data_IF_393871486985
#
_entry.id   IF_393871486985
#
_cell.length_a   1.000
_cell.length_b   1.000
_cell.length_c   1.000
_cell.angle_alpha   90.00
_cell.angle_beta   90.00
_cell.angle_gamma   90.00
#
_symmetry.space_group_name_H-M   'P 1'
#
loop_
_entity.id
_entity.type
_entity.pdbx_description
1 polymer ?
#
# COMPACT_ATOMS: atom_id res chain seq x y z
N UNK A 1 14.68 -14.00 -24.05
CA UNK A 1 14.25 -15.16 -23.03
C UNK A 1 15.11 -14.94 -21.68
N UNK A 2 14.42 -14.84 -20.44
CA UNK A 2 14.82 -14.42 -19.40
C UNK A 2 16.04 -15.52 -18.87
N UNK A 3 16.98 -15.13 -19.20
CA UNK A 3 18.53 -15.72 -18.52
C UNK A 3 18.66 -15.76 -16.92
N UNK A 4 18.21 -14.94 -16.15
CA UNK A 4 17.96 -15.12 -14.59
C UNK A 4 17.05 -16.11 -14.30
N UNK A 5 16.39 -16.85 -15.26
CA UNK A 5 15.65 -18.12 -14.96
C UNK A 5 15.98 -19.32 -14.89
N UNK A 6 17.53 -19.80 -15.64
CA UNK A 6 18.01 -20.66 -15.88
C UNK A 6 19.50 -20.89 -14.10
N UNK A 7 19.67 -21.93 -14.68
CA UNK A 7 21.15 -22.39 -13.65
C UNK A 7 21.70 -21.45 -12.46
N UNK A 8 21.59 -20.41 -12.97
CA UNK A 8 22.37 -19.01 -12.53
C UNK A 8 21.60 -18.39 -11.42
N UNK A 9 19.97 -18.67 -11.79
CA UNK A 9 18.93 -18.22 -10.96
C UNK A 9 19.12 -18.40 -9.19
N UNK A 10 17.65 -17.29 -8.37
CA UNK A 10 18.25 -16.84 -7.46
C UNK A 10 18.85 -17.40 -6.49
N UNK A 11 20.78 -17.32 -6.37
CA UNK A 11 21.62 -16.93 -5.19
C UNK A 11 20.27 -17.07 -3.45
N UNK A 12 19.91 -18.24 -3.27
CA UNK A 12 19.66 -18.02 -1.57
C UNK A 12 20.42 -17.52 -0.81
N UNK A 13 20.22 -16.40 -0.64
CA UNK A 13 21.31 -15.51 0.92
C UNK A 13 21.31 -16.68 1.67
N UNK A 14 20.54 -17.13 2.22
CA UNK A 14 20.11 -18.48 3.17
C UNK A 14 20.54 -19.39 3.09
N UNK A 15 21.18 -19.73 4.31
CA UNK A 15 21.81 -21.14 4.42
C UNK A 15 20.71 -22.09 4.06
N UNK A 16 20.53 -23.50 3.41
CA UNK A 16 19.76 -24.59 3.61
C UNK A 16 19.63 -25.12 4.85
N UNK A 17 17.87 -24.90 4.96
CA UNK A 17 17.94 -25.44 6.24
C UNK A 17 17.88 -26.99 6.58
N UNK A 18 18.74 -27.75 7.40
CA UNK A 18 18.75 -29.12 7.94
C UNK A 18 17.34 -30.13 8.00
N UNK A 19 16.76 -30.52 7.05
CA UNK A 19 15.97 -31.64 7.33
C UNK A 19 15.78 -32.95 7.07
N UNK A 20 15.30 -34.18 7.92
CA UNK A 20 15.65 -35.42 8.10
C UNK A 20 15.22 -35.99 6.79
N UNK A 21 15.75 -36.88 5.97
CA UNK A 21 15.26 -37.53 5.14
C UNK A 21 14.84 -36.14 4.15
N UNK A 22 15.76 -35.52 3.24
CA UNK A 22 16.01 -34.30 2.21
C UNK A 22 15.32 -34.78 1.25
N UNK A 23 14.26 -35.49 0.82
CA UNK A 23 13.42 -35.81 -0.51
C UNK A 23 11.98 -35.15 -0.46
N UNK A 24 11.79 -34.59 -1.66
CA UNK A 24 9.97 -34.49 -1.64
C UNK A 24 9.66 -34.18 -2.72
N UNK A 25 8.16 -34.67 -3.25
CA UNK A 25 7.67 -35.09 -4.59
C UNK A 25 6.43 -34.03 -4.55
N UNK A 26 5.76 -33.64 -6.03
CA UNK A 26 4.91 -33.16 -5.94
C UNK A 26 4.57 -34.10 -7.28
N UNK A 27 3.08 -34.36 -7.51
CA UNK A 27 2.41 -35.55 -8.54
C UNK A 27 3.52 -36.61 -8.63
N UNK A 28 4.27 -37.10 -8.45
CA UNK A 28 5.48 -38.04 -8.60
C UNK A 28 6.59 -37.71 -9.31
N UNK A 29 6.89 -36.00 -9.03
CA UNK A 29 8.13 -35.63 -9.39
C UNK A 29 8.81 -34.73 -8.41
N UNK A 30 10.06 -35.61 -8.70
CA UNK A 30 11.36 -35.00 -7.79
C UNK A 30 11.21 -33.42 -7.56
N UNK A 31 10.50 -32.74 -6.19
CA UNK A 31 10.79 -31.33 -6.34
C UNK A 31 12.09 -30.61 -5.58
N UNK A 32 12.67 -31.46 -5.14
CA UNK A 32 13.97 -31.38 -3.70
C UNK A 32 14.45 -30.21 -4.21
N UNK A 33 15.63 -29.84 -5.31
CA UNK A 33 16.33 -28.46 -5.69
C UNK A 33 14.90 -27.65 -6.22
N UNK A 34 13.70 -27.63 -5.97
CA UNK A 34 13.62 -26.62 -6.71
C UNK A 34 12.77 -25.55 -5.60
N UNK A 35 11.72 -24.10 -6.21
CA UNK A 35 11.17 -23.35 -5.24
C UNK A 35 9.97 -24.19 -4.57
N UNK A 36 9.71 -25.63 -4.79
CA UNK A 36 8.76 -26.37 -3.97
C UNK A 36 9.28 -27.02 -3.00
N UNK A 37 10.65 -27.76 -3.36
CA UNK A 37 10.95 -28.49 -2.29
C UNK A 37 11.55 -27.93 -1.10
N UNK A 38 12.07 -26.16 -1.51
CA UNK A 38 12.26 -25.33 -0.27
C UNK A 38 11.42 -24.47 0.28
N UNK A 39 10.30 -24.54 -0.22
CA UNK A 39 9.36 -23.89 0.78
C UNK A 39 9.27 -25.29 1.59
N UNK A 40 8.68 -26.24 1.31
CA UNK A 40 8.48 -27.34 1.92
C UNK A 40 9.50 -27.66 3.16
N UNK A 41 10.75 -27.49 2.51
CA UNK A 41 11.83 -27.89 3.89
C UNK A 41 11.58 -26.43 5.06
N UNK A 42 11.15 -25.03 4.11
CA UNK A 42 11.55 -23.95 5.56
C UNK A 42 10.26 -23.87 6.09
N UNK A 43 9.19 -25.06 5.51
CA UNK A 43 7.71 -25.09 6.66
C UNK A 43 7.77 -26.07 7.18
N UNK A 44 9.20 -27.00 7.24
CA UNK A 44 9.05 -28.29 8.18
C UNK A 44 10.14 -27.59 9.34
N UNK A 45 11.12 -26.62 8.85
CA UNK A 45 11.66 -26.07 9.55
C UNK A 45 11.03 -25.16 10.56
N UNK A 46 9.60 -24.67 10.52
CA UNK A 46 9.16 -23.68 11.34
C UNK A 46 8.68 -22.16 10.88
N UNK A 47 9.88 -22.07 9.58
CA UNK A 47 9.35 -20.64 9.29
C UNK A 47 8.38 -20.63 8.23
N UNK A 48 7.67 -19.27 8.14
CA UNK A 48 6.57 -18.94 7.17
C UNK A 48 7.39 -18.72 5.52
N UNK A 49 6.71 -19.75 4.96
CA UNK A 49 7.36 -19.40 3.23
C UNK A 49 5.56 -19.46 2.38
N UNK A 50 5.75 -18.91 1.52
CA UNK A 50 4.41 -18.27 0.48
C UNK A 50 5.06 -18.97 -0.96
N UNK A 51 4.54 -19.38 -1.47
CA UNK A 51 4.55 -19.84 -3.25
C UNK A 51 4.12 -18.45 -3.80
N UNK A 52 4.90 -18.26 -4.88
CA UNK A 52 4.22 -17.42 -6.08
C UNK A 52 4.53 -17.99 -7.30
N UNK A 53 2.91 -18.18 -8.34
CA UNK A 53 3.09 -19.17 -9.42
C UNK A 53 2.62 -17.97 -10.49
N UNK A 54 3.43 -18.40 -11.84
CA UNK A 54 2.80 -17.49 -13.03
C UNK A 54 1.36 -18.09 -13.54
N UNK A 55 0.47 -17.08 -13.74
CA UNK A 55 -0.87 -17.46 -13.71
C UNK A 55 -0.70 -18.48 -15.23
N UNK A 56 -1.15 -19.43 -15.47
CA UNK A 56 -1.72 -20.55 -16.60
C UNK A 56 -0.38 -21.04 -16.20
N UNK A 57 0.62 -21.66 -15.64
CA UNK A 57 1.83 -22.40 -15.61
C UNK A 57 1.24 -23.62 -14.90
N UNK A 58 0.21 -24.01 -14.65
CA UNK A 58 -0.40 -25.17 -13.60
C UNK A 58 -0.49 -24.97 -12.69
N UNK A 59 0.02 -24.58 -11.84
CA UNK A 59 -0.38 -24.04 -10.74
C UNK A 59 -1.29 -22.90 -10.24
N UNK A 60 -2.27 -23.11 -11.01
CA UNK A 60 -3.18 -22.50 -10.37
C UNK A 60 -4.29 -22.51 -9.36
N UNK A 61 -4.07 -22.66 -8.17
CA UNK A 61 -4.30 -23.49 -7.28
C UNK A 61 -3.56 -23.23 -5.56
N UNK A 62 -4.22 -23.47 -4.94
CA UNK A 62 -3.69 -23.51 -3.12
C UNK A 62 -4.99 -24.34 -2.17
N UNK A 63 -4.13 -25.09 -1.19
CA UNK A 63 -2.38 -25.22 -1.02
C UNK A 63 -2.22 -25.99 -2.32
N UNK A 64 -0.83 -26.07 -2.81
CA UNK A 64 0.22 -26.94 -3.41
C UNK A 64 0.47 -27.91 -2.31
N UNK A 65 0.48 -29.11 -2.42
CA UNK A 65 0.87 -30.33 -1.56
C UNK A 65 1.83 -30.71 -2.08
N UNK A 66 2.83 -31.04 -1.24
CA UNK A 66 4.41 -31.41 -1.19
C UNK A 66 4.36 -32.61 -0.23
N UNK A 67 4.62 -33.85 -0.93
CA UNK A 67 5.36 -35.06 -0.36
C UNK A 67 6.57 -35.03 0.08
N UNK A 68 6.98 -34.96 1.44
CA UNK A 68 8.11 -35.24 2.27
C UNK A 68 8.30 -36.82 2.47
N UNK A 69 9.54 -37.89 1.90
CA UNK A 69 10.08 -38.89 1.83
C UNK A 69 9.31 -39.43 0.45
N UNK A 70 10.53 -40.85 0.23
CA UNK A 70 9.82 -41.22 -0.99
C UNK A 70 8.48 -41.93 -1.17
N UNK A 71 7.92 -42.36 -2.59
CA UNK A 71 6.71 -42.95 -2.35
C UNK A 71 6.65 -44.10 -1.66
N UNK A 72 7.38 -45.16 -1.35
CA UNK A 72 7.57 -46.32 -0.63
C UNK A 72 7.90 -45.95 0.87
N UNK A 73 7.96 -44.79 1.30
CA UNK A 73 8.27 -44.28 2.48
C UNK A 73 7.95 -43.09 3.05
N UNK A 74 6.63 -42.83 2.89
CA UNK A 74 6.26 -41.12 3.38
C UNK A 74 6.29 -40.80 4.10
N UNK A 75 6.72 -39.59 4.59
CA UNK A 75 7.14 -39.48 6.42
C UNK A 75 5.90 -38.18 6.09
N UNK A 76 5.29 -37.29 5.50
CA UNK A 76 4.40 -36.64 5.63
C UNK A 76 4.14 -35.79 4.42
N UNK A 77 2.94 -35.08 4.16
CA UNK A 77 2.24 -34.32 3.14
C UNK A 77 2.54 -32.61 4.00
N UNK A 78 3.16 -32.01 3.21
CA UNK A 78 3.46 -30.12 3.67
C UNK A 78 2.14 -29.40 2.21
N UNK A 79 1.54 -28.65 3.15
CA UNK A 79 0.54 -27.69 2.00
C UNK A 79 0.97 -26.37 2.18
N UNK A 80 1.49 -26.35 1.35
CA UNK A 80 2.43 -24.98 0.67
C UNK A 80 1.17 -23.93 0.39
N UNK A 81 0.83 -22.89 1.19
CA UNK A 81 0.13 -21.51 0.32
C UNK A 81 0.77 -21.26 -0.76
N UNK A 82 0.09 -20.36 -1.96
CA UNK A 82 0.06 -20.54 -3.05
C UNK A 82 -0.21 -19.50 -3.55
N UNK A 83 0.10 -18.13 -4.41
CA UNK A 83 -0.33 -16.94 -4.94
C UNK A 83 0.01 -17.22 -6.39
N UNK A 84 -1.00 -16.95 -7.37
CA UNK A 84 -1.00 -16.45 -8.64
C UNK A 84 -1.70 -15.68 -9.20
N UNK A 85 -2.65 -14.64 -8.15
CA UNK A 85 -3.04 -13.75 -8.87
C UNK A 85 -2.83 -12.45 -8.67
N UNK A 86 -2.18 -11.38 -9.74
CA UNK A 86 -0.91 -10.41 -9.57
C UNK A 86 -2.17 -9.68 -8.81
N UNK A 87 -3.08 -9.25 -8.70
CA UNK A 87 -4.35 -8.35 -7.67
C UNK A 87 -4.11 -8.84 -6.23
N UNK A 88 -4.14 -9.93 -6.35
CA UNK A 88 -4.14 -10.55 -4.87
C UNK A 88 -2.81 -10.17 -4.25
N UNK A 89 -1.82 -10.61 -4.77
CA UNK A 89 -0.55 -10.64 -4.62
C UNK A 89 -0.35 -9.21 -4.06
N UNK A 90 -0.25 -8.45 -4.54
CA UNK A 90 -0.29 -6.82 -4.11
C UNK A 90 -1.21 -6.36 -3.37
N UNK A 91 -2.32 -6.62 -2.89
CA UNK A 91 -2.95 -6.54 -1.45
C UNK A 91 -2.03 -7.16 -0.39
N UNK A 92 -1.82 -8.80 -0.37
CA UNK A 92 -0.83 -9.24 0.25
C UNK A 92 0.31 -8.23 0.88
N UNK A 93 1.23 -7.73 -0.18
CA UNK A 93 2.16 -7.39 0.20
C UNK A 93 2.01 -5.84 0.50
N UNK A 94 1.27 -5.65 -0.09
CA UNK A 94 0.30 -4.42 1.02
C UNK A 94 0.10 -4.25 2.35
N UNK A 95 -0.74 -5.13 2.85
CA UNK A 95 -1.03 -5.78 4.01
C UNK A 95 0.51 -6.23 4.78
N UNK A 96 1.31 -6.30 4.00
CA UNK A 96 2.85 -7.37 4.60
C UNK A 96 3.62 -5.88 4.73
N UNK A 97 3.31 -4.87 4.44
CA UNK A 97 4.23 -3.73 3.73
C UNK A 97 4.72 -3.23 5.38
N UNK A 98 5.79 -3.35 5.96
CA UNK A 98 5.98 -2.25 7.77
C UNK A 98 5.93 -1.17 7.86
N UNK A 99 5.81 -0.29 8.66
CA UNK A 99 5.28 0.80 8.82
C UNK A 99 6.30 1.62 8.49
N UNK A 100 6.38 2.78 7.94
CA UNK A 100 7.22 3.95 6.86
C UNK A 100 8.43 3.95 7.93
N UNK A 101 9.96 4.17 7.86
CA UNK A 101 10.98 5.00 8.99
C UNK A 101 11.20 5.96 8.80
N UNK A 102 10.59 6.92 7.54
CA UNK A 102 10.99 8.22 7.69
C UNK A 102 9.77 8.81 6.59
N UNK A 103 10.40 10.01 6.14
CA UNK A 103 8.77 10.67 5.13
C UNK A 103 9.08 10.15 4.00
N UNK A 104 9.80 9.99 3.62
CA UNK A 104 9.54 9.86 2.08
C UNK A 104 9.75 8.17 1.79
N UNK A 105 9.40 6.78 2.45
CA UNK A 105 8.87 5.76 2.84
C UNK A 105 7.23 6.11 2.92
N UNK A 106 7.11 7.32 3.43
CA UNK A 106 5.64 7.24 3.98
C UNK A 106 4.71 7.33 2.46
N UNK A 107 5.57 8.61 1.98
CA UNK A 107 4.78 8.87 0.33
C UNK A 107 4.87 7.97 -0.86
N UNK A 108 6.13 7.07 -0.64
CA UNK A 108 6.04 6.32 -1.65
C UNK A 108 5.11 5.20 -1.27
N UNK A 109 4.61 4.48 -0.19
CA UNK A 109 3.66 3.99 0.56
C UNK A 109 2.65 4.36 0.28
N UNK A 110 1.95 5.85 0.23
CA UNK A 110 0.99 6.54 0.26
C UNK A 110 0.78 6.30 -1.34
N UNK A 111 1.35 6.27 -2.47
CA UNK A 111 1.21 6.30 -3.91
C UNK A 111 1.01 4.89 -4.19
N UNK A 112 1.48 3.88 -3.44
CA UNK A 112 1.42 2.45 -3.87
C UNK A 112 0.01 2.01 -3.29
N UNK A 113 -0.58 2.85 -2.23
CA UNK A 113 -1.43 2.60 -1.05
C UNK A 113 -3.24 2.82 -1.60
N UNK A 114 -2.78 4.01 -1.73
CA UNK A 114 -4.12 4.62 -2.26
C UNK A 114 -3.92 5.40 -3.85
N UNK A 115 -5.10 4.69 -4.61
CA UNK A 115 -4.92 4.23 -5.81
C UNK A 115 -5.75 5.47 -6.53
N UNK A 116 -6.96 6.17 -5.67
CA UNK A 116 -7.52 6.71 -6.21
C UNK A 116 -7.26 8.46 -6.01
N UNK A 117 -5.73 8.85 -5.32
CA UNK A 117 -5.03 9.59 -4.61
C UNK A 117 -4.42 10.02 -5.86
N UNK A 118 -3.72 11.55 -5.70
CA UNK A 118 -2.74 11.68 -6.55
C UNK A 118 -1.52 12.48 -5.65
N UNK A 119 -0.55 12.42 -5.11
CA UNK A 119 0.88 13.33 -4.34
C UNK A 119 1.16 14.02 -5.24
N UNK A 120 1.46 15.38 -4.71
CA UNK A 120 2.21 16.45 -5.25
C UNK A 120 3.62 15.85 -5.35
N UNK A 121 4.69 16.00 -5.98
CA UNK A 121 5.93 15.70 -5.59
C UNK A 121 6.87 16.87 -4.87
N UNK A 122 5.93 17.78 -4.74
CA UNK A 122 6.46 18.45 -3.66
C UNK A 122 6.14 18.94 -2.20
N UNK A 123 5.11 17.83 -1.90
CA UNK A 123 4.48 17.14 -1.21
C UNK A 123 5.72 16.78 0.45
N UNK A 124 7.59 16.03 -0.24
CA UNK A 124 8.26 15.91 0.76
C UNK A 124 9.06 17.04 1.64
N UNK A 125 9.29 18.14 0.26
CA UNK A 125 10.10 19.27 1.21
C UNK A 125 9.06 19.79 2.46
N UNK A 126 8.01 19.82 2.68
CA UNK A 126 7.43 20.56 3.64
C UNK A 126 7.86 19.48 4.90
N UNK A 127 8.00 18.31 4.42
CA UNK A 127 7.83 17.04 5.38
C UNK A 127 9.71 17.06 6.32
N UNK A 128 10.42 17.58 5.04
CA UNK A 128 11.97 16.70 5.36
C UNK A 128 12.11 18.00 6.54
N UNK A 129 11.55 19.01 6.75
CA UNK A 129 11.97 20.17 7.30
C UNK A 129 11.86 19.64 8.91
N UNK A 130 10.88 18.43 9.24
CA UNK A 130 9.96 18.33 10.34
C UNK A 130 10.19 16.92 10.83
N UNK A 131 10.42 16.79 11.76
CA UNK A 131 11.10 15.45 12.46
C UNK A 131 10.13 14.37 12.49
N UNK A 132 10.78 13.04 12.06
CA UNK A 132 9.21 11.86 11.86
C UNK A 132 8.59 11.96 12.77
N UNK A 133 7.72 11.75 12.34
CA UNK A 133 6.87 10.91 13.78
C UNK A 133 5.61 10.02 13.23
N UNK A 134 5.73 8.75 13.43
CA UNK A 134 5.06 7.79 13.11
C UNK A 134 3.28 7.99 13.19
N UNK A 135 3.05 8.79 14.43
CA UNK A 135 1.71 8.84 14.80
C UNK A 135 1.17 10.05 13.69
N UNK A 136 2.00 10.87 13.16
CA UNK A 136 1.57 11.47 12.10
C UNK A 136 1.50 10.63 10.57
N UNK A 137 2.43 9.75 10.95
CA UNK A 137 2.30 8.96 9.27
C UNK A 137 0.36 8.40 9.23
N UNK A 138 0.48 7.47 10.56
CA UNK A 138 -0.84 6.56 11.20
C UNK A 138 -2.19 7.69 10.67
N UNK A 139 -1.76 8.80 11.32
CA UNK A 139 -2.98 9.89 11.03
C UNK A 139 -3.39 10.39 9.32
N UNK A 140 -1.83 10.67 9.04
CA UNK A 140 -2.05 10.86 7.33
C UNK A 140 -2.57 9.75 6.51
N UNK A 141 -2.36 8.28 6.77
CA UNK A 141 -2.89 7.34 5.96
C UNK A 141 -4.59 7.27 6.34
N UNK A 142 -4.89 7.03 7.59
CA UNK A 142 -6.38 7.16 7.84
C UNK A 142 -7.17 8.47 7.29
N UNK A 143 -6.67 9.28 7.40
CA UNK A 143 -7.34 10.63 5.85
C UNK A 143 -7.07 10.48 4.65
N UNK A 144 -5.88 9.52 4.70
CA UNK A 144 -5.95 9.29 2.72
C UNK A 144 -7.07 7.89 2.53
N UNK A 145 -7.28 6.92 2.94
CA UNK A 145 -8.10 5.74 3.04
C UNK A 145 -9.45 6.59 2.90
N UNK A 146 -9.90 7.27 3.82
CA UNK A 146 -11.09 7.78 3.43
C UNK A 146 -11.30 8.71 2.42
N UNK A 147 -10.16 9.75 2.13
CA UNK A 147 -10.40 10.12 0.56
C UNK A 147 -10.17 9.24 -0.36
N UNK A 148 -9.95 8.03 -0.82
CA UNK A 148 -9.23 7.08 -1.28
C UNK A 148 -10.61 6.51 -1.86
N UNK A 149 -11.21 6.23 -0.78
CA UNK A 149 -12.27 5.72 -0.67
C UNK A 149 -13.40 6.48 -1.58
N UNK A 150 -13.69 7.87 -1.22
CA UNK A 150 -14.55 8.67 -1.65
C UNK A 150 -14.60 8.67 -3.32
N UNK A 151 -13.03 9.06 -3.54
CA UNK A 151 -12.47 9.30 -4.72
C UNK A 151 -12.62 8.09 -5.57
N UNK A 152 -13.14 6.87 -5.22
CA UNK A 152 -13.30 5.55 -5.73
C UNK A 152 -14.89 5.60 -6.45
N UNK A 153 -15.15 5.81 -5.03
CA UNK A 153 -16.74 5.70 -5.41
C UNK A 153 -17.36 6.86 -6.60
N UNK A 154 -16.91 7.72 -6.43
CA UNK A 154 -16.97 8.96 -7.26
C UNK A 154 -16.37 8.82 -8.67
N UNK A 155 -15.35 8.25 -8.95
CA UNK A 155 -14.96 7.52 -10.10
C UNK A 155 -15.57 6.72 -10.82
N UNK A 156 -16.10 5.60 -9.99
CA UNK A 156 -16.60 4.45 -10.83
C UNK A 156 -18.02 4.86 -11.23
N UNK A 157 -18.73 5.65 -9.83
CA UNK A 157 -20.64 6.11 -9.88
C UNK A 157 -20.61 7.54 -10.87
N UNK A 158 -19.81 7.89 -11.12
CA UNK A 158 -19.90 9.50 -11.59
C UNK A 158 -20.41 10.20 -11.03
N UNK A 159 -21.71 9.86 -9.55
CA UNK A 159 -22.27 11.01 -9.01
C UNK A 159 -22.08 10.59 -7.26
N UNK A 160 -22.69 11.25 -6.59
CA UNK A 160 -23.00 10.77 -5.33
C UNK A 160 -23.64 9.58 -4.99
N UNK A 161 -23.33 8.54 -3.89
CA UNK A 161 -24.15 7.36 -4.09
C UNK A 161 -24.05 7.29 -2.08
N UNK A 162 -25.41 6.80 -2.01
CA UNK A 162 -25.84 6.89 -0.15
C UNK A 162 -24.60 6.18 0.31
N UNK A 163 -23.16 5.66 0.04
CA UNK A 163 -22.00 5.87 0.95
C UNK A 163 -21.17 6.67 0.35
N UNK A 164 -21.02 7.35 -0.31
CA UNK A 164 -20.26 8.73 -0.17
C UNK A 164 -20.86 9.57 -0.10
N UNK A 165 -21.91 10.11 0.56
CA UNK A 165 -23.06 10.83 1.06
C UNK A 165 -22.56 9.98 3.14
N UNK A 166 -22.40 9.29 2.96
CA UNK A 166 -22.22 9.14 4.50
C UNK A 166 -21.06 9.58 4.84
N UNK A 167 -19.68 9.41 4.22
CA UNK A 167 -18.33 9.49 4.29
C UNK A 167 -18.67 11.03 4.44
N UNK A 168 -19.31 11.99 3.36
CA UNK A 168 -19.17 13.45 3.82
C UNK A 168 -19.69 13.56 5.53
N UNK A 169 -21.10 12.61 5.71
CA UNK A 169 -21.93 13.01 6.70
C UNK A 169 -20.67 12.95 8.01
N UNK A 170 -19.84 11.91 7.68
CA UNK A 170 -19.13 11.61 9.23
C UNK A 170 -17.80 12.25 9.08
N UNK A 171 -17.29 12.25 7.89
CA UNK A 171 -15.57 12.98 8.29
C UNK A 171 -16.07 14.42 7.69
N UNK A 172 -16.66 14.74 6.85
CA UNK A 172 -16.65 16.81 6.12
C UNK A 172 -17.34 17.66 7.11
N UNK A 173 -18.53 16.98 8.21
CA UNK A 173 -19.61 17.63 8.73
C UNK A 173 -19.49 17.49 10.02
N UNK A 174 -19.60 18.67 10.63
CA UNK A 174 -19.70 18.58 12.23
C UNK A 174 -18.72 19.04 12.76
N UNK A 175 -18.49 19.47 14.15
CA UNK A 175 -17.38 20.02 14.76
C UNK A 175 -16.53 19.41 15.09
N UNK A 176 -16.68 17.79 14.57
CA UNK A 176 -15.15 16.79 14.84
C UNK A 176 -15.12 16.42 13.45
N UNK A 177 -15.42 17.03 12.96
CA UNK A 177 -15.30 16.82 11.31
C UNK A 177 -13.44 17.00 10.69
N UNK A 178 -13.40 15.90 10.33
CA UNK A 178 -11.85 15.25 9.84
C UNK A 178 -11.10 16.31 8.68
N UNK A 179 -12.28 16.76 7.79
CA UNK A 179 -11.98 17.39 6.99
C UNK A 179 -12.63 18.63 6.98
N UNK A 180 -12.13 20.05 7.01
CA UNK A 180 -13.27 21.44 6.65
C UNK A 180 -12.49 22.12 5.57
N UNK A 181 -13.14 23.08 5.21
CA UNK A 181 -12.74 24.26 4.45
C UNK A 181 -11.46 25.06 5.50
N UNK A 182 -10.70 26.00 5.00
CA UNK A 182 -10.32 26.85 5.89
C UNK A 182 -10.91 27.80 5.91
N UNK A 183 -11.31 29.02 7.16
CA UNK A 183 -12.84 30.44 7.08
C UNK A 183 -12.28 31.11 6.30
N UNK A 184 -13.35 31.83 6.15
CA UNK A 184 -12.78 32.88 5.23
C UNK A 184 -11.65 33.96 5.60
N UNK A 185 -11.56 34.31 6.59
CA UNK A 185 -10.50 35.29 7.22
C UNK A 185 -8.95 34.51 6.64
N UNK A 186 -9.18 33.02 7.44
CA UNK A 186 -7.97 32.44 7.05
C UNK A 186 -8.07 32.40 4.97
N UNK A 187 -8.90 32.26 4.47
CA UNK A 187 -8.60 32.28 3.22
C UNK A 187 -8.26 33.62 2.62
N UNK A 188 -8.44 34.34 3.42
CA UNK A 188 -7.49 35.58 2.64
C UNK A 188 -6.51 36.16 3.31
N UNK A 189 -6.26 36.02 4.23
CA UNK A 189 -4.85 36.13 5.24
C UNK A 189 -4.06 35.12 4.76
N UNK A 190 -4.05 34.31 4.61
CA UNK A 190 -3.09 33.16 4.04
C UNK A 190 -3.58 32.90 2.93
N UNK A 191 -3.83 33.27 1.55
CA UNK A 191 -4.60 33.42 0.12
C UNK A 191 -3.49 32.39 -0.41
N UNK A 192 -2.45 33.14 -0.14
CA UNK A 192 -1.27 32.47 -1.54
C UNK A 192 -0.41 31.62 -0.81
N UNK A 193 -0.71 31.40 0.57
CA UNK A 193 0.19 30.26 1.24
C UNK A 193 -0.85 28.73 0.86
N UNK A 194 -2.04 28.91 0.98
CA UNK A 194 -2.92 27.99 -0.08
C UNK A 194 -2.98 27.73 -1.21
N UNK A 195 -1.86 28.14 -1.78
CA UNK A 195 -2.06 27.88 -3.37
C UNK A 195 -0.88 27.12 -3.18
N UNK A 196 -1.18 26.05 -4.11
CA UNK A 196 0.33 25.70 -4.49
C UNK A 196 0.43 25.16 -5.81
N UNK A 197 1.66 24.73 -6.28
CA UNK A 197 2.14 24.74 -7.61
C UNK A 197 1.31 23.11 -8.08
N UNK A 198 0.71 23.62 -9.30
CA UNK A 198 0.48 22.71 -10.04
C UNK A 198 1.54 21.20 -10.29
N UNK A 199 0.74 20.00 -10.57
CA UNK A 199 1.65 18.63 -10.96
C UNK A 199 2.13 18.93 -11.97
N UNK A 200 1.78 19.59 -13.43
CA UNK A 200 2.40 20.33 -14.17
C UNK A 200 3.79 20.81 -14.22
N UNK A 201 3.77 21.82 -12.89
CA UNK A 201 4.85 22.64 -12.51
C UNK A 201 4.39 23.55 -13.39
N UNK A 202 3.15 24.15 -13.68
CA UNK A 202 2.66 25.55 -14.36
C UNK A 202 1.24 25.99 -13.86
N UNK A 203 1.58 27.29 -13.08
CA UNK A 203 0.61 28.04 -12.21
C UNK A 203 0.57 27.41 -10.55
N UNK A 204 -0.43 27.84 -10.10
CA UNK A 204 -1.26 27.21 -8.94
C UNK A 204 -2.14 27.10 -8.63
N UNK A 205 -2.67 26.04 -7.88
CA UNK A 205 -3.96 25.87 -7.22
C UNK A 205 -4.11 26.20 -6.05
N UNK A 206 -5.58 26.63 -5.51
CA UNK A 206 -6.10 26.92 -4.10
C UNK A 206 -6.76 25.92 -3.96
N UNK A 207 -6.19 25.05 -2.45
CA UNK A 207 -6.37 24.30 -1.91
C UNK A 207 -6.33 24.45 -0.42
N UNK A 208 -8.06 25.22 -0.20
CA UNK A 208 -8.13 25.60 1.58
C UNK A 208 -8.76 24.41 2.33
N UNK A 209 -9.24 23.33 1.45
CA UNK A 209 -9.35 21.97 2.69
C UNK A 209 -9.09 20.91 2.76
N UNK A 210 -8.71 21.20 4.14
CA UNK A 210 -7.50 20.16 4.54
C UNK A 210 -8.32 19.01 5.60
N UNK A 211 -7.44 17.87 5.45
CA UNK A 211 -7.90 17.05 6.80
C UNK A 211 -6.76 17.65 7.73
N UNK A 212 -7.36 17.16 9.23
CA UNK A 212 -6.98 18.12 10.66
C UNK A 212 -5.98 16.62 11.23
N UNK A 213 -4.74 16.85 11.45
CA UNK A 213 -4.22 16.32 12.47
C UNK A 213 -3.98 17.07 13.68
N UNK A 214 -4.02 16.60 14.93
CA UNK A 214 -3.99 17.44 16.00
C UNK A 214 -2.65 17.28 16.93
N UNK A 215 -1.77 16.83 16.92
CA UNK A 215 -0.93 16.43 17.74
C UNK A 215 0.07 16.00 16.90
N UNK A 216 1.40 16.07 16.53
CA UNK A 216 1.47 18.45 16.14
C UNK A 216 0.62 18.23 15.39
N UNK A 217 0.49 19.63 15.03
CA UNK A 217 -0.71 19.68 14.58
C UNK A 217 -0.01 19.74 12.78
N UNK A 218 -1.07 19.14 12.00
CA UNK A 218 -0.31 18.78 10.76
C UNK A 218 -1.81 18.96 9.63
N UNK A 219 -1.59 19.08 9.01
CA UNK A 219 -2.89 20.19 7.53
C UNK A 219 -2.31 19.07 6.44
N UNK A 220 -3.91 18.29 6.27
CA UNK A 220 -3.26 17.53 4.48
C UNK A 220 -4.10 18.45 3.45
N UNK A 221 -3.42 19.29 2.68
CA UNK A 221 -4.29 19.81 2.19
C UNK A 221 -4.49 19.12 0.78
N UNK A 222 -5.79 19.27 0.26
CA UNK A 222 -6.32 18.58 -1.48
C UNK A 222 -7.28 19.55 -2.06
N UNK A 223 -7.32 19.48 -3.41
CA UNK A 223 -8.44 19.82 -3.89
C UNK A 223 -9.08 19.30 -4.04
N UNK A 224 -10.33 20.33 -3.79
CA UNK A 224 -11.74 20.19 -3.55
C UNK A 224 -12.86 21.36 -4.15
N UNK A 225 -14.00 20.62 -4.70
CA UNK A 225 -14.38 19.11 -4.36
C UNK A 225 -13.92 18.82 -5.70
N UNK A 226 -14.05 17.44 -5.73
CA UNK A 226 -13.27 16.73 -6.78
C UNK A 226 -14.10 16.25 -7.96
N UNK A 227 -13.62 16.63 -9.35
CA UNK A 227 -14.47 16.55 -10.31
C UNK A 227 -14.44 14.90 -10.49
N UNK A 228 -15.42 14.18 -11.18
CA UNK A 228 -16.04 13.09 -11.26
C UNK A 228 -14.81 12.90 -12.58
N UNK A 229 -14.43 11.33 -12.32
CA UNK A 229 -13.48 10.72 -13.01
C UNK A 229 -12.11 10.98 -12.74
N UNK A 230 -11.91 11.74 -12.39
CA UNK A 230 -10.19 12.16 -12.14
C UNK A 230 -9.86 11.60 -10.33
N UNK A 231 -8.50 11.60 -10.12
CA UNK A 231 -7.78 11.37 -8.82
C UNK A 231 -8.18 12.61 -8.20
N UNK A 232 -8.26 12.46 -6.69
CA UNK A 232 -7.89 13.45 -5.88
C UNK A 232 -6.83 13.87 -5.61
N UNK A 233 -6.34 15.01 -5.47
CA UNK A 233 -4.99 15.92 -5.85
C UNK A 233 -4.92 15.95 -4.13
N UNK A 234 -3.45 15.60 -4.23
CA UNK A 234 -2.97 16.22 -2.79
C UNK A 234 -1.65 16.80 -2.68
N UNK A 235 -1.95 17.94 -2.19
CA UNK A 235 -0.88 19.46 -2.63
C UNK A 235 0.03 19.20 -1.42
N UNK A 236 -0.68 19.66 -0.66
CA UNK A 236 0.62 19.35 0.84
C UNK A 236 0.31 18.52 1.81
N UNK A 237 1.42 18.08 2.30
CA UNK A 237 1.47 16.96 3.95
C UNK A 237 2.34 18.13 4.69
N UNK A 238 1.78 18.94 6.21
CA UNK A 238 3.03 19.31 6.69
C UNK A 238 2.42 20.23 8.18
N UNK A 239 3.27 20.86 8.70
CA UNK A 239 2.65 21.71 9.84
C UNK A 239 1.73 22.77 9.34
N UNK A 240 0.23 22.92 10.21
CA UNK A 240 -0.44 23.91 9.68
C UNK A 240 -0.31 25.01 9.53
N UNK A 241 -0.65 25.55 8.44
CA UNK A 241 0.25 26.45 7.65
C UNK A 241 -0.42 28.27 8.17
N UNK A 242 -1.77 28.24 8.56
CA UNK A 242 -2.33 29.36 9.40
C UNK A 242 -1.43 29.20 11.18
N UNK A 243 -0.37 28.42 11.68
CA UNK A 243 -0.17 29.13 12.82
C UNK A 243 1.39 30.13 12.41
N UNK A 244 0.41 30.72 12.89
CA UNK A 244 1.24 32.37 13.47
C UNK A 244 1.41 32.44 14.76
#
# INVERSE_FOLDING_TARGET
MLSWVTKSGPFWDTQRHFVADDYFEHQNVDVTDTALGEAARATLSGAKSNLISFKGGGFDYRPVAVQHGITEDILGKIELQNEWDFSHIRHILIAATPPPLNWHQMLEQSIHKFENLAFSPLCIDQLLAEPFSSYVVERVFELCKVLDEYAKILRMSGKPTARSNEILAQHFSGEKAWFTDESDTNKRNFAEKLRFKNFDGEGKTSCPWHGKIKTPQYRLHFKWPLTPGDRLEIFYIGPKITKS
#
